data_IF_773862194586
#
_entry.id   IF_773862194586
#
_cell.length_a   1.000
_cell.length_b   1.000
_cell.length_c   1.000
_cell.angle_alpha   90.00
_cell.angle_beta   90.00
_cell.angle_gamma   90.00
#
_symmetry.space_group_name_H-M   'P 1'
#
loop_
_entity.id
_entity.type
_entity.pdbx_description
1 polymer ?
#
# COMPACT_ATOMS: atom_id res chain seq x y z
N UNK A 1 29.48 -58.50 68.75
CA UNK A 1 28.39 -58.68 67.46
C UNK A 1 28.16 -57.22 66.68
N UNK A 2 28.72 -57.29 65.66
CA UNK A 2 28.76 -55.77 65.27
C UNK A 2 27.55 -55.67 63.77
N UNK A 3 26.70 -55.06 63.94
CA UNK A 3 26.12 -55.03 62.61
C UNK A 3 26.09 -53.92 61.75
N UNK A 4 26.48 -54.16 60.50
CA UNK A 4 27.33 -53.26 59.64
C UNK A 4 25.58 -52.92 58.47
N UNK A 5 25.77 -51.69 58.96
CA UNK A 5 24.66 -51.07 58.04
C UNK A 5 24.87 -50.49 56.80
N UNK A 6 25.07 -50.90 55.64
CA UNK A 6 24.98 -50.83 53.84
C UNK A 6 23.89 -49.35 53.72
N UNK A 7 24.26 -48.59 53.89
CA UNK A 7 23.96 -47.53 52.89
C UNK A 7 23.89 -47.74 51.23
N UNK A 8 22.41 -47.41 51.04
CA UNK A 8 22.31 -47.36 49.18
C UNK A 8 22.00 -46.36 48.72
N UNK A 9 23.27 -46.06 48.68
CA UNK A 9 23.68 -44.45 47.74
C UNK A 9 22.34 -44.54 46.32
N UNK A 10 21.27 -44.12 46.45
CA UNK A 10 20.65 -43.87 44.78
C UNK A 10 21.05 -42.58 44.35
N UNK A 11 21.85 -42.38 43.49
CA UNK A 11 22.07 -42.01 42.37
C UNK A 11 20.93 -40.97 41.30
N UNK A 12 20.49 -40.11 41.72
CA UNK A 12 19.20 -39.56 40.86
C UNK A 12 19.97 -38.72 39.80
N UNK A 13 19.88 -39.13 38.25
CA UNK A 13 20.27 -39.14 37.11
C UNK A 13 18.86 -38.00 36.90
N UNK A 14 19.31 -36.77 37.23
CA UNK A 14 18.93 -35.54 36.12
C UNK A 14 19.14 -35.21 34.92
N UNK A 15 17.63 -36.14 33.64
CA UNK A 15 17.98 -35.47 32.24
C UNK A 15 17.88 -33.99 32.41
N UNK A 16 18.53 -32.93 32.03
CA UNK A 16 18.57 -32.08 31.52
C UNK A 16 17.90 -31.84 29.80
N UNK A 17 16.79 -32.15 29.91
CA UNK A 17 16.21 -31.76 28.08
C UNK A 17 16.55 -30.40 28.08
N UNK A 18 17.68 -30.32 27.65
CA UNK A 18 17.35 -29.08 26.83
C UNK A 18 16.67 -28.42 25.63
N UNK A 19 16.21 -28.16 26.10
CA UNK A 19 14.99 -27.37 24.69
C UNK A 19 16.36 -26.74 24.20
N UNK A 20 16.09 -27.04 22.76
CA UNK A 20 16.80 -25.81 21.49
C UNK A 20 16.13 -24.42 22.29
N UNK A 21 17.42 -24.14 21.92
CA UNK A 21 17.25 -22.29 22.29
C UNK A 21 17.07 -22.03 20.65
N UNK A 22 15.84 -21.68 20.23
CA UNK A 22 15.68 -21.08 19.08
C UNK A 22 15.91 -20.19 18.90
N UNK A 23 16.68 -18.84 18.06
CA UNK A 23 17.47 -17.90 18.00
C UNK A 23 16.34 -17.21 17.76
N UNK A 24 15.38 -15.73 18.07
CA UNK A 24 14.79 -15.57 17.71
C UNK A 24 15.19 -14.32 16.95
N UNK A 25 14.64 -14.34 15.33
CA UNK A 25 14.99 -13.39 14.37
C UNK A 25 13.98 -12.19 14.36
N UNK A 26 14.96 -11.35 13.99
CA UNK A 26 13.97 -10.04 13.92
C UNK A 26 13.99 -9.59 12.63
N UNK A 27 12.78 -9.41 11.93
CA UNK A 27 12.23 -8.98 10.58
C UNK A 27 12.51 -7.20 10.92
N UNK A 28 12.96 -6.63 10.30
CA UNK A 28 13.45 -5.21 10.25
C UNK A 28 12.59 -4.49 8.74
N UNK A 29 11.32 -3.68 9.34
CA UNK A 29 10.50 -3.14 8.42
C UNK A 29 11.11 -1.93 7.90
N UNK A 30 11.35 -1.50 6.86
CA UNK A 30 11.67 0.22 6.70
C UNK A 30 10.26 0.31 6.18
N UNK A 31 10.30 1.88 6.93
CA UNK A 31 8.38 2.67 6.53
C UNK A 31 9.27 4.10 6.23
N UNK A 32 8.86 4.59 4.78
CA UNK A 32 9.11 5.97 4.86
C UNK A 32 7.95 7.20 5.16
N UNK A 33 6.57 6.33 5.86
CA UNK A 33 5.52 7.46 6.19
C UNK A 33 5.97 7.67 7.80
N UNK A 34 5.26 8.49 8.01
CA UNK A 34 5.00 8.95 9.46
C UNK A 34 4.63 7.83 10.87
N UNK A 35 4.81 7.70 11.75
CA UNK A 35 4.42 7.08 12.61
C UNK A 35 3.00 6.75 12.89
N UNK A 36 2.16 7.62 12.38
CA UNK A 36 0.64 8.09 13.08
C UNK A 36 -0.24 7.46 11.70
N UNK A 37 0.85 6.94 10.59
CA UNK A 37 0.20 6.29 9.23
C UNK A 37 -0.53 5.59 9.48
N UNK A 38 -1.56 4.84 9.29
CA UNK A 38 -2.23 3.61 9.01
C UNK A 38 -1.40 2.22 8.54
N UNK A 39 -0.44 2.61 7.91
CA UNK A 39 0.73 0.90 8.08
C UNK A 39 1.26 1.24 8.96
N UNK A 40 1.89 2.26 9.46
CA UNK A 40 2.62 2.01 11.04
C UNK A 40 2.30 1.89 12.48
N UNK A 41 0.59 2.28 12.42
CA UNK A 41 0.14 2.41 13.48
C UNK A 41 -1.16 0.89 13.35
N UNK A 42 -1.50 0.49 12.59
CA UNK A 42 -2.41 -0.70 12.50
C UNK A 42 -1.54 -1.91 11.44
N UNK A 43 -1.52 -1.29 10.07
CA UNK A 43 -1.46 -2.38 9.04
C UNK A 43 -0.02 -3.55 9.48
N UNK A 44 1.55 -3.22 9.48
CA UNK A 44 2.56 -3.45 10.11
C UNK A 44 2.64 -4.11 11.80
N UNK A 45 1.88 -3.20 12.80
CA UNK A 45 1.95 -4.25 13.87
C UNK A 45 0.71 -5.45 14.36
N UNK A 46 -0.15 -4.85 13.02
CA UNK A 46 -1.26 -6.37 13.61
C UNK A 46 -0.48 -7.41 12.62
N UNK A 47 0.32 -7.56 11.13
CA UNK A 47 0.54 -8.08 10.65
C UNK A 47 1.97 -8.95 11.02
N UNK A 48 2.81 -7.97 12.38
CA UNK A 48 3.99 -8.64 12.94
C UNK A 48 3.56 -9.54 13.72
N UNK A 49 2.39 -9.21 14.67
CA UNK A 49 1.62 -9.92 15.53
C UNK A 49 1.13 -11.66 14.86
N UNK A 50 0.98 -11.24 13.58
CA UNK A 50 0.30 -12.58 13.35
C UNK A 50 1.50 -13.66 12.57
N UNK A 51 2.78 -12.83 12.58
CA UNK A 51 3.96 -13.30 11.84
C UNK A 51 4.33 -13.95 13.49
N UNK A 52 4.31 -13.38 14.46
CA UNK A 52 4.80 -14.04 16.22
C UNK A 52 4.24 -14.53 15.96
N UNK A 53 2.80 -15.13 16.25
CA UNK A 53 2.39 -16.03 16.22
C UNK A 53 1.79 -17.19 15.67
N UNK A 54 2.52 -17.13 14.23
CA UNK A 54 2.21 -18.05 13.88
C UNK A 54 3.78 -18.79 13.26
N UNK A 55 4.88 -18.06 14.13
CA UNK A 55 6.08 -18.66 13.96
C UNK A 55 6.44 -18.86 15.42
N UNK A 56 5.42 -19.39 16.41
CA UNK A 56 5.43 -19.37 18.19
C UNK A 56 6.36 -18.47 18.73
N UNK A 57 6.47 -17.20 18.26
CA UNK A 57 7.88 -16.56 18.54
C UNK A 57 9.22 -16.48 17.79
N UNK A 58 9.33 -17.32 17.15
CA UNK A 58 10.91 -17.23 17.01
C UNK A 58 10.80 -15.77 15.56
N UNK A 59 10.22 -15.74 15.19
CA UNK A 59 10.40 -14.60 14.16
C UNK A 59 9.62 -13.62 15.07
N UNK A 60 10.06 -11.87 14.78
CA UNK A 60 9.74 -11.04 15.09
C UNK A 60 9.69 -9.94 14.81
N UNK A 61 8.93 -8.59 14.30
CA UNK A 61 8.85 -7.74 14.09
C UNK A 61 9.66 -6.18 14.65
N UNK A 62 10.28 -5.02 13.84
CA UNK A 62 10.63 -3.89 14.13
C UNK A 62 10.37 -2.98 12.99
N UNK A 63 9.55 -1.85 13.30
CA UNK A 63 9.93 -1.35 12.26
C UNK A 63 10.42 -0.19 12.30
N UNK A 64 11.72 0.52 11.59
CA UNK A 64 12.34 1.39 11.65
C UNK A 64 11.97 2.67 10.00
N UNK A 65 11.79 3.88 10.76
CA UNK A 65 11.51 5.09 9.96
C UNK A 65 13.03 5.61 9.84
N UNK A 66 13.00 6.03 8.30
CA UNK A 66 13.75 7.03 7.60
C UNK A 66 14.99 6.86 7.35
N UNK A 67 15.06 5.52 6.78
CA UNK A 67 16.15 4.74 6.71
C UNK A 67 16.39 4.94 4.99
N UNK A 68 15.23 5.43 4.20
CA UNK A 68 15.34 5.38 2.86
C UNK A 68 13.94 6.51 2.78
N UNK A 69 14.13 6.97 1.27
CA UNK A 69 13.03 8.04 0.53
C UNK A 69 11.99 6.89 0.45
N UNK A 70 10.62 7.25 -0.28
CA UNK A 70 10.19 6.70 -0.73
C UNK A 70 10.54 5.70 -2.18
N UNK A 71 11.38 6.23 -2.73
CA UNK A 71 11.50 5.46 -4.08
C UNK A 71 12.78 5.02 -3.90
N UNK A 72 13.23 4.94 -2.53
CA UNK A 72 14.81 3.83 -2.69
C UNK A 72 14.03 2.38 -1.73
N UNK A 73 13.33 2.74 -1.40
CA UNK A 73 12.44 1.45 -0.48
C UNK A 73 12.38 -0.03 -1.44
N UNK A 74 12.40 -0.29 -2.58
CA UNK A 74 12.56 -1.24 -3.28
C UNK A 74 14.24 -1.74 -3.33
N UNK A 75 14.82 -1.12 -3.50
CA UNK A 75 16.67 -1.21 -3.67
C UNK A 75 17.12 -1.29 -1.84
N UNK A 76 16.29 -0.75 -1.16
CA UNK A 76 16.92 -1.53 -0.06
C UNK A 76 16.38 -2.67 0.73
N UNK A 77 15.18 -3.09 0.32
CA UNK A 77 15.03 -4.08 0.58
C UNK A 77 15.53 -5.31 -0.05
N UNK A 78 15.66 -5.02 -1.51
CA UNK A 78 16.41 -6.13 -2.48
C UNK A 78 18.25 -6.30 -1.81
N UNK A 79 18.29 -5.04 -1.67
CA UNK A 79 20.12 -5.05 -1.19
C UNK A 79 20.45 -5.53 0.18
N UNK A 80 19.36 -6.17 0.84
CA UNK A 80 19.41 -6.66 2.52
C UNK A 80 19.49 -5.75 3.60
N UNK A 81 19.13 -4.14 3.42
CA UNK A 81 19.53 -3.42 4.32
C UNK A 81 18.04 -3.23 5.10
N UNK A 82 16.74 -3.73 5.07
CA UNK A 82 15.75 -3.68 5.38
C UNK A 82 15.24 -5.29 4.94
N UNK A 83 14.78 -6.01 5.73
CA UNK A 83 13.88 -7.12 5.66
C UNK A 83 12.56 -6.92 4.87
N UNK A 84 12.01 -5.88 5.46
CA UNK A 84 10.82 -5.57 4.46
C UNK A 84 10.21 -3.92 4.45
N UNK A 85 9.43 -3.89 3.21
CA UNK A 85 9.03 -2.72 3.04
C UNK A 85 8.01 -2.52 2.10
N UNK A 86 7.43 -1.62 2.42
CA UNK A 86 6.26 -0.86 1.35
C UNK A 86 6.40 0.20 0.21
N UNK A 87 5.80 -0.28 -0.54
CA UNK A 87 6.04 0.56 -1.42
C UNK A 87 5.25 0.98 -2.68
N UNK A 88 4.88 2.45 -3.20
CA UNK A 88 3.70 3.10 -4.22
C UNK A 88 4.74 2.66 -5.14
N UNK A 89 3.97 1.60 -6.06
CA UNK A 89 4.31 1.86 -8.02
C UNK A 89 4.53 2.85 -8.73
N UNK A 90 3.60 3.81 -8.68
CA UNK A 90 3.68 5.17 -9.36
C UNK A 90 4.55 6.13 -8.82
N UNK A 91 6.37 5.89 -8.36
CA UNK A 91 7.10 6.18 -8.27
C UNK A 91 7.72 5.52 -8.90
N UNK A 92 7.79 4.93 -9.45
CA UNK A 92 9.19 4.18 -10.83
C UNK A 92 8.40 3.75 -11.81
N UNK A 93 8.85 4.24 -12.79
CA UNK A 93 8.36 3.88 -14.31
C UNK A 93 8.52 2.43 -15.06
N UNK A 94 9.20 0.87 -13.99
CA UNK A 94 9.04 -0.06 -14.51
C UNK A 94 7.69 -0.66 -14.03
N UNK A 95 7.02 -0.29 -13.06
CA UNK A 95 5.96 -0.91 -12.64
C UNK A 95 4.76 -0.11 -13.67
N UNK A 96 4.47 -1.29 -14.46
CA UNK A 96 3.00 -1.48 -15.37
C UNK A 96 1.95 -2.02 -15.49
N UNK A 97 2.30 -2.99 -15.08
CA UNK A 97 1.16 -4.66 -15.14
C UNK A 97 0.35 -4.23 -13.68
N UNK A 98 1.16 -4.10 -12.55
CA UNK A 98 0.52 -4.06 -11.34
C UNK A 98 -0.19 -2.20 -11.36
N UNK A 99 0.04 -1.67 -12.00
CA UNK A 99 -0.73 -0.27 -12.04
C UNK A 99 -2.76 -0.83 -12.21
N UNK A 100 -3.05 -2.26 -12.66
CA UNK A 100 -4.18 -2.39 -13.06
C UNK A 100 -4.98 -2.29 -12.30
N UNK A 101 -5.25 -1.83 -10.71
CA UNK A 101 -5.41 -1.47 -9.97
C UNK A 101 -5.73 0.27 -9.32
N UNK A 102 -5.45 0.89 -10.28
CA UNK A 102 -5.14 2.19 -10.58
C UNK A 102 -6.07 2.92 -11.42
N UNK A 103 -6.70 2.17 -12.18
CA UNK A 103 -7.53 2.32 -13.01
C UNK A 103 -8.75 3.45 -12.37
N UNK A 104 -8.99 5.01 -13.48
CA UNK A 104 -10.11 5.44 -13.12
C UNK A 104 -11.81 4.86 -12.90
N UNK A 105 -12.70 5.19 -11.93
CA UNK A 105 -13.64 4.59 -11.23
C UNK A 105 -13.97 3.19 -11.11
N UNK A 106 -13.18 3.04 -10.43
CA UNK A 106 -12.91 1.36 -10.14
C UNK A 106 -14.71 0.97 -9.02
N UNK A 107 -14.88 2.65 -8.53
CA UNK A 107 -16.51 2.21 -7.91
C UNK A 107 -16.35 1.55 -6.28
N UNK A 108 -15.38 1.08 -5.74
CA UNK A 108 -15.18 0.44 -4.29
C UNK A 108 -14.59 0.84 -3.73
N UNK A 109 -14.26 0.00 -2.29
CA UNK A 109 -13.45 0.38 -0.54
C UNK A 109 -12.39 -0.04 -1.32
N UNK A 110 -11.57 0.68 -0.69
CA UNK A 110 -9.95 -0.23 -0.51
C UNK A 110 -9.99 -1.65 -0.22
N UNK A 111 -10.36 -1.98 0.64
CA UNK A 111 -10.47 -3.42 1.11
C UNK A 111 -10.36 -4.31 -0.42
N UNK A 112 -12.11 -4.28 -0.65
CA UNK A 112 -12.36 -4.96 -1.62
C UNK A 112 -11.48 -4.40 -3.18
N UNK A 113 -10.73 -3.69 -3.41
CA UNK A 113 -9.66 -3.12 -4.31
C UNK A 113 -8.89 -4.21 -4.05
N UNK A 114 -8.44 -4.09 -3.10
CA UNK A 114 -6.68 -4.60 -2.73
C UNK A 114 -6.72 -5.96 -2.54
N UNK A 115 -8.19 -6.88 -2.57
CA UNK A 115 -8.78 -8.60 -1.96
C UNK A 115 -8.63 -9.02 -3.36
N UNK A 116 -9.11 -7.54 -4.66
CA UNK A 116 -9.21 -7.87 -6.16
C UNK A 116 -7.90 -7.84 -7.09
N UNK A 117 -7.05 -6.72 -6.23
CA UNK A 117 -5.99 -6.38 -6.91
C UNK A 117 -5.22 -7.93 -6.67
N UNK A 118 -4.98 -8.43 -5.47
CA UNK A 118 -3.84 -9.56 -4.80
C UNK A 118 -4.67 -10.91 -6.17
N UNK A 119 -5.58 -11.25 -6.27
CA UNK A 119 -5.92 -12.07 -6.72
C UNK A 119 -5.90 -12.46 -8.58
N UNK A 120 -6.22 -10.90 -8.93
CA UNK A 120 -6.22 -10.33 -10.08
C UNK A 120 -4.13 -10.63 -10.60
N UNK A 121 -3.40 -9.97 -9.42
CA UNK A 121 -1.86 -10.23 -9.49
C UNK A 121 -2.06 -11.80 -10.16
N UNK A 122 -2.37 -12.71 -9.04
CA UNK A 122 -1.92 -14.20 -9.06
C UNK A 122 -1.99 -14.40 -10.61
N UNK A 123 -3.35 -14.23 -10.65
CA UNK A 123 -3.68 -14.73 -12.24
C UNK A 123 -3.13 -14.37 -13.07
N UNK A 124 -2.87 -12.74 -13.48
CA UNK A 124 -2.91 -12.19 -15.11
C UNK A 124 -1.24 -11.56 -15.06
N UNK A 125 -1.17 -10.69 -13.72
CA UNK A 125 0.04 -9.58 -13.56
C UNK A 125 1.15 -10.26 -13.13
N UNK A 126 1.58 -11.56 -12.61
CA UNK A 126 2.46 -11.80 -11.73
C UNK A 126 3.98 -12.34 -12.86
N UNK A 127 3.06 -12.28 -14.12
CA UNK A 127 4.18 -13.04 -14.99
C UNK A 127 4.71 -12.02 -15.46
N UNK A 128 4.54 -10.38 -15.45
CA UNK A 128 5.30 -9.48 -15.94
C UNK A 128 6.31 -8.92 -15.01
N UNK A 129 6.56 -10.23 -13.72
CA UNK A 129 7.79 -10.27 -13.09
C UNK A 129 8.30 -8.74 -12.24
N UNK A 130 7.66 -7.90 -12.61
CA UNK A 130 7.62 -6.79 -11.97
C UNK A 130 8.77 -6.33 -10.89
N UNK A 131 8.40 -7.36 -9.63
CA UNK A 131 8.98 -7.48 -8.27
C UNK A 131 10.59 -8.18 -8.45
N UNK A 132 11.12 -8.94 -9.80
CA UNK A 132 12.16 -9.11 -9.36
C UNK A 132 13.60 -8.58 -8.57
N UNK A 133 13.69 -9.57 -7.84
CA UNK A 133 14.82 -9.54 -7.11
C UNK A 133 14.63 -9.42 -5.65
N UNK A 134 13.43 -9.26 -5.32
CA UNK A 134 12.58 -9.29 -3.86
C UNK A 134 11.41 -10.75 -3.69
N UNK A 135 10.95 -10.85 -2.59
CA UNK A 135 9.21 -11.45 -2.64
C UNK A 135 8.44 -10.51 -2.10
N UNK A 136 7.56 -11.08 -3.08
CA UNK A 136 5.93 -10.15 -2.72
C UNK A 136 5.42 -10.66 -1.94
N UNK A 137 4.89 -9.79 -0.90
CA UNK A 137 4.12 -10.80 0.34
C UNK A 137 3.07 -10.01 0.52
N UNK A 138 2.42 -9.20 0.00
CA UNK A 138 1.52 -8.34 -0.08
C UNK A 138 1.12 -7.55 -1.46
N UNK A 139 -0.34 -7.18 -2.02
CA UNK A 139 -0.50 -5.91 -2.67
C UNK A 139 -1.52 -5.53 -1.82
N UNK A 140 -1.92 -4.22 -1.83
CA UNK A 140 -2.69 -3.47 -1.42
C UNK A 140 -2.92 -1.61 -2.14
N UNK A 141 -4.29 -1.42 -2.02
CA UNK A 141 -4.99 -0.06 -2.86
C UNK A 141 -5.28 0.71 -1.55
N UNK A 142 -4.61 2.19 -1.99
CA UNK A 142 -5.83 2.77 -1.28
C UNK A 142 -7.60 3.30 -1.35
N UNK A 143 -7.94 3.76 -0.95
CA UNK A 143 -9.37 3.95 -1.37
C UNK A 143 -9.49 5.27 -2.71
N UNK A 144 -10.61 5.52 -2.90
CA UNK A 144 -10.61 6.43 -4.04
C UNK A 144 -10.08 7.65 -3.98
N UNK A 145 -9.22 8.03 -4.93
CA UNK A 145 -8.51 9.47 -4.73
C UNK A 145 -9.78 10.62 -5.34
N UNK A 146 -9.59 11.72 -4.41
CA UNK A 146 -10.11 13.22 -4.58
C UNK A 146 -9.10 14.23 -4.87
N UNK A 147 -9.75 15.31 -5.67
CA UNK A 147 -9.31 16.27 -5.91
C UNK A 147 -9.62 17.23 -5.14
N UNK A 148 -8.27 17.75 -4.61
CA UNK A 148 -8.15 18.35 -3.39
C UNK A 148 -7.18 19.90 -3.54
N UNK A 149 -8.24 20.92 -3.75
CA UNK A 149 -7.57 22.35 -4.26
C UNK A 149 -7.55 23.23 -3.31
N UNK A 150 -6.37 24.70 -3.33
CA UNK A 150 -6.97 25.98 -2.88
C UNK A 150 -7.48 26.76 -2.90
N UNK A 151 -8.46 26.86 -4.28
CA UNK A 151 -9.75 27.36 -5.14
C UNK A 151 -10.38 25.79 -5.35
N UNK A 152 -12.14 26.72 -5.12
CA UNK A 152 -13.07 26.24 -5.43
C UNK A 152 -12.67 25.72 -7.07
N UNK A 153 -13.47 24.55 -7.21
CA UNK A 153 -13.84 23.55 -8.58
C UNK A 153 -15.15 23.82 -8.98
N UNK A 154 -15.65 24.48 -10.12
CA UNK A 154 -16.98 24.69 -11.19
C UNK A 154 -17.09 23.81 -11.42
N UNK A 155 -15.85 23.61 -12.79
CA UNK A 155 -15.90 22.43 -13.98
C UNK A 155 -14.41 21.50 -13.83
N UNK A 156 -14.27 20.33 -14.37
CA UNK A 156 -12.87 19.99 -14.78
C UNK A 156 -11.81 20.88 -15.94
N UNK A 157 -12.29 22.39 -16.58
CA UNK A 157 -11.87 22.83 -17.56
C UNK A 157 -10.64 23.58 -16.19
N UNK A 158 -11.38 24.25 -15.48
CA UNK A 158 -10.78 24.65 -14.09
C UNK A 158 -9.04 24.22 -13.66
N UNK A 159 -9.00 22.64 -14.01
CA UNK A 159 -8.03 22.27 -13.39
C UNK A 159 -6.88 22.34 -14.93
N UNK A 160 -7.53 23.11 -15.98
CA UNK A 160 -6.26 23.23 -16.84
C UNK A 160 -5.45 24.22 -16.60
N UNK A 161 -4.04 23.58 -16.82
CA UNK A 161 -2.95 24.20 -16.28
C UNK A 161 -2.41 24.75 -15.00
N UNK A 162 -3.34 24.45 -13.65
CA UNK A 162 -3.00 24.56 -12.68
C UNK A 162 -2.19 23.43 -11.93
N UNK A 163 -1.31 24.08 -11.08
CA UNK A 163 0.18 22.63 -10.27
C UNK A 163 -0.55 22.17 -9.95
N UNK A 164 -0.71 21.03 -10.00
CA UNK A 164 -1.72 20.07 -9.37
C UNK A 164 -0.22 18.80 -9.16
N UNK A 165 -0.23 18.62 -8.00
CA UNK A 165 0.62 17.17 -7.25
C UNK A 165 -0.21 16.33 -7.72
N UNK A 166 0.96 15.18 -8.78
CA UNK A 166 0.15 14.00 -9.02
C UNK A 166 1.23 13.17 -8.51
N UNK A 167 0.61 11.42 -8.18
CA UNK A 167 1.66 10.71 -7.27
C UNK A 167 2.26 9.69 -8.25
N UNK A 168 2.34 9.95 -9.51
CA UNK A 168 2.98 8.96 -10.79
C UNK A 168 2.12 8.14 -11.00
N UNK A 169 2.62 7.43 -11.63
CA UNK A 169 1.95 5.72 -12.83
C UNK A 169 0.51 6.19 -13.34
N UNK A 170 -0.24 5.67 -12.86
CA UNK A 170 -1.33 6.14 -13.78
C UNK A 170 -2.22 7.49 -13.27
N UNK A 171 -2.22 8.21 -11.97
CA UNK A 171 -2.41 9.32 -11.59
C UNK A 171 -1.82 10.79 -12.36
N UNK A 172 -0.60 9.89 -12.92
CA UNK A 172 0.11 11.13 -13.60
C UNK A 172 -0.61 11.15 -15.25
N UNK A 173 -1.30 9.90 -15.36
CA UNK A 173 -2.23 9.45 -16.88
C UNK A 173 -3.42 10.31 -16.73
N UNK A 174 -3.74 10.12 -15.42
CA UNK A 174 -5.13 10.85 -15.21
C UNK A 174 -5.03 12.25 -14.92
N UNK A 175 -3.92 13.27 -14.39
CA UNK A 175 -3.72 14.55 -14.70
C UNK A 175 -3.37 14.89 -16.02
N UNK A 176 -2.60 14.63 -16.96
CA UNK A 176 -2.08 14.85 -18.57
C UNK A 176 -3.51 14.78 -18.58
N UNK A 177 -4.34 13.67 -18.83
CA UNK A 177 -5.82 14.18 -19.49
C UNK A 177 -6.79 15.13 -19.15
N UNK A 178 -6.29 15.65 -17.71
CA UNK A 178 -7.27 16.69 -17.46
C UNK A 178 -6.47 17.77 -17.82
N UNK A 179 -5.41 18.07 -18.10
CA UNK A 179 -4.85 19.35 -18.60
C UNK A 179 -3.60 19.98 -17.37
N UNK A 180 -3.70 19.21 -16.21
CA UNK A 180 -2.67 20.06 -15.60
C UNK A 180 -1.39 19.66 -15.62
N UNK A 181 -0.79 21.24 -14.97
CA UNK A 181 0.86 20.95 -14.96
C UNK A 181 0.95 20.26 -13.63
N UNK A 182 1.61 19.37 -13.90
CA UNK A 182 2.23 18.18 -13.40
C UNK A 182 3.24 18.53 -12.17
N UNK A 183 2.92 18.84 -11.31
CA UNK A 183 4.10 18.44 -9.68
C UNK A 183 4.12 17.21 -9.36
N UNK A 184 5.55 16.76 -9.95
CA UNK A 184 5.72 14.80 -9.26
C UNK A 184 6.50 15.68 -8.19
N UNK A 185 6.12 14.91 -6.95
CA UNK A 185 6.80 14.70 -5.53
C UNK A 185 6.34 13.62 -4.63
N UNK A 186 7.01 12.92 -3.95
CA UNK A 186 6.26 11.71 -3.40
C UNK A 186 5.65 12.81 -1.96
N UNK A 187 5.23 11.43 -1.63
CA UNK A 187 3.70 11.79 -0.69
C UNK A 187 4.29 12.88 1.15
N UNK A 188 5.73 12.39 1.75
CA UNK A 188 6.28 13.18 2.31
C UNK A 188 6.47 14.44 2.32
N UNK A 189 6.33 15.21 1.16
CA UNK A 189 6.75 16.28 0.47
C UNK A 189 5.50 17.67 0.11
N UNK A 190 4.32 16.81 0.35
CA UNK A 190 2.98 17.35 -0.60
C UNK A 190 2.57 18.41 0.15
N UNK A 191 2.84 18.70 1.72
CA UNK A 191 2.43 19.87 2.97
C UNK A 191 3.24 20.87 2.04
N UNK A 192 4.41 20.35 2.27
CA UNK A 192 5.15 21.81 2.05
C UNK A 192 5.11 22.04 0.99
N UNK A 193 5.05 21.71 -0.05
CA UNK A 193 4.55 22.23 -1.73
C UNK A 193 3.14 23.13 -1.77
N UNK A 194 2.14 22.21 -0.86
CA UNK A 194 1.16 23.31 -0.97
C UNK A 194 1.28 24.11 -0.08
N UNK A 195 1.66 24.15 0.96
CA UNK A 195 1.51 25.93 1.95
C UNK A 195 2.69 26.88 1.62
N UNK A 196 3.60 26.40 0.37
CA UNK A 196 4.60 27.18 -0.05
C UNK A 196 4.22 27.31 -1.48
N UNK A 197 3.40 27.09 -2.25
CA UNK A 197 2.81 27.52 -3.43
C UNK A 197 3.01 27.07 -4.57
N UNK A 198 4.41 26.02 -4.51
CA UNK A 198 4.49 25.12 -5.40
C UNK A 198 3.49 24.19 -6.10
N UNK A 199 2.48 24.34 -5.36
CA UNK A 199 1.26 23.27 -5.84
C UNK A 199 0.42 23.95 -5.17
N UNK A 200 -0.93 24.30 -6.44
CA UNK A 200 -2.10 24.73 -6.35
C UNK A 200 -3.59 23.77 -5.82
N UNK A 201 -2.75 22.42 -5.78
CA UNK A 201 -4.15 21.05 -5.33
C UNK A 201 -3.45 20.06 -5.72
N UNK A 202 -3.79 18.97 -5.14
CA UNK A 202 -3.51 17.76 -5.21
C UNK A 202 -4.18 16.48 -5.54
N UNK A 203 -3.87 15.27 -6.04
CA UNK A 203 -4.92 14.02 -6.25
C UNK A 203 -4.12 13.04 -5.49
N UNK A 204 -5.03 12.89 -4.37
CA UNK A 204 -4.61 11.88 -2.97
C UNK A 204 -5.96 11.37 -2.64
N UNK A 205 -6.21 10.30 -1.96
CA UNK A 205 -7.01 9.88 -0.76
C UNK A 205 -7.79 10.88 -0.23
N UNK A 206 -8.98 10.57 0.55
CA UNK A 206 -9.40 11.34 1.33
C UNK A 206 -8.89 11.11 3.25
N UNK A 207 -8.00 10.24 3.61
CA UNK A 207 -7.30 10.29 4.53
C UNK A 207 -6.19 10.75 4.63
N UNK A 208 -5.99 11.46 3.30
CA UNK A 208 -4.63 13.03 3.64
C UNK A 208 -4.94 14.35 4.36
N UNK A 209 -6.24 14.08 4.47
CA UNK A 209 -6.88 15.46 5.15
C UNK A 209 -6.49 15.13 6.12
N UNK A 210 -6.22 14.22 7.10
CA UNK A 210 -5.87 14.14 8.16
C UNK A 210 -4.14 13.34 8.36
N UNK A 211 -3.79 12.51 7.47
CA UNK A 211 -2.53 12.06 7.57
C UNK A 211 -1.04 13.00 6.89
N UNK A 212 -1.86 13.37 6.20
CA UNK A 212 -0.50 14.57 6.20
C UNK A 212 -0.98 15.79 5.93
N UNK A 213 -2.02 16.21 6.97
CA UNK A 213 -2.76 17.54 7.66
C UNK A 213 -3.24 18.48 6.13
N UNK A 214 -3.85 17.76 5.30
CA UNK A 214 -4.04 19.07 3.91
C UNK A 214 -5.20 19.45 4.23
N UNK A 215 -6.13 19.00 5.19
CA UNK A 215 -7.37 20.70 5.59
C UNK A 215 -6.70 21.65 5.45
N UNK A 216 -5.27 21.50 6.43
CA UNK A 216 -4.83 22.86 6.50
C UNK A 216 -4.29 24.13 5.27
N UNK A 217 -4.09 23.24 4.33
CA UNK A 217 -3.77 23.98 2.99
C UNK A 217 -3.88 23.83 1.83
N UNK A 218 -5.47 23.02 1.67
CA UNK A 218 -6.31 22.62 0.45
C UNK A 218 -7.94 22.87 0.85
N UNK A 219 -8.34 23.81 1.15
CA UNK A 219 -9.65 23.90 1.65
C UNK A 219 -11.26 23.54 0.82
N UNK A 220 -10.59 22.79 0.01
CA UNK A 220 -11.72 22.67 -1.15
C UNK A 220 -11.31 20.72 -1.53
N UNK A 221 -12.42 20.29 -1.69
CA UNK A 221 -12.66 18.62 -2.30
C UNK A 221 -13.58 18.67 -3.03
N UNK A 222 -13.09 17.82 -4.19
CA UNK A 222 -13.86 17.49 -5.45
C UNK A 222 -13.58 15.73 -5.26
N UNK A 223 -15.35 15.52 -4.97
CA UNK A 223 -14.99 13.94 -4.79
C UNK A 223 -15.71 13.37 -6.69
N UNK A 224 -14.77 12.86 -7.23
CA UNK A 224 -15.28 12.08 -8.31
C UNK A 224 -16.04 10.79 -7.96
N UNK A 225 -17.63 10.46 -8.43
CA UNK A 225 -17.99 9.14 -8.22
C UNK A 225 -16.97 8.07 -9.23
N UNK A 226 -17.37 6.78 -8.32
CA UNK A 226 -16.49 5.82 -8.82
C UNK A 226 -15.06 5.81 -8.33
N UNK A 227 -14.21 7.23 -8.25
CA UNK A 227 -12.83 7.20 -7.64
C UNK A 227 -12.53 8.22 -8.63
N UNK A 228 -11.53 9.41 -8.78
CA UNK A 228 -10.38 9.82 -9.51
C UNK A 228 -9.41 8.78 -9.99
N UNK A 229 -9.05 7.52 -9.30
CA UNK A 229 -7.88 6.95 -9.40
C UNK A 229 -8.09 6.41 -8.23
N UNK A 230 -6.93 5.02 -8.22
CA UNK A 230 -6.39 4.41 -6.80
C UNK A 230 -5.17 4.12 -6.60
N UNK A 231 -4.27 3.87 -6.11
CA UNK A 231 -3.42 4.08 -6.14
C UNK A 231 -2.53 2.37 -5.75
N UNK A 232 -1.57 1.72 -6.58
CA UNK A 232 -1.20 0.56 -6.10
C UNK A 232 0.15 0.49 -4.95
N UNK A 233 -0.17 -0.20 -3.83
CA UNK A 233 1.09 -0.47 -3.33
C UNK A 233 1.72 -2.26 -3.21
N UNK A 234 2.92 -2.47 -3.02
CA UNK A 234 2.98 -3.64 -2.35
C UNK A 234 4.04 -3.74 -1.57
N UNK A 235 3.99 -4.79 -0.53
CA UNK A 235 4.57 -5.40 0.49
C UNK A 235 5.43 -6.26 -0.07
N UNK A 236 6.61 -5.88 0.47
CA UNK A 236 8.19 -6.19 0.00
C UNK A 236 8.59 -7.26 0.75
N UNK A 237 9.51 -8.31 0.82
CA UNK A 237 10.45 -9.10 1.71
C UNK A 237 11.39 -9.19 1.12
N UNK A 238 12.72 -9.51 1.85
CA UNK A 238 14.32 -9.86 1.10
C UNK A 238 13.95 -10.68 0.97
N UNK A 239 14.35 -11.59 -0.20
CA UNK A 239 14.42 -13.00 -0.77
C UNK A 239 15.13 -13.60 0.10
N UNK A 240 16.58 -13.28 0.74
CA UNK A 240 17.77 -14.07 1.40
C UNK A 240 17.35 -14.02 2.54
N UNK A 241 16.64 -13.04 3.14
CA UNK A 241 16.07 -13.05 5.22
C UNK A 241 15.33 -14.13 4.59
N UNK A 242 14.19 -14.16 4.07
CA UNK A 242 13.13 -14.95 3.98
C UNK A 242 13.94 -16.70 3.50
N UNK A 243 14.30 -16.45 2.99
CA UNK A 243 15.19 -18.40 2.73
C UNK A 243 16.28 -18.54 3.82
N UNK A 244 16.66 -17.76 4.77
CA UNK A 244 17.53 -17.78 5.82
C UNK A 244 16.62 -18.50 6.99
N UNK A 245 15.59 -18.28 6.78
CA UNK A 245 14.48 -18.96 7.91
C UNK A 245 13.97 -20.45 7.80
N UNK A 246 14.17 -21.07 8.45
CA UNK A 246 13.61 -22.20 8.51
C UNK A 246 12.02 -22.75 7.64
N UNK A 247 12.02 -23.72 6.77
CA UNK A 247 10.72 -23.97 6.00
C UNK A 247 9.73 -23.69 6.94
N UNK A 248 9.40 -24.42 8.30
CA UNK A 248 8.15 -24.08 9.10
C UNK A 248 7.82 -22.46 8.92
N UNK A 249 8.92 -21.35 9.74
CA UNK A 249 8.89 -20.54 9.66
C UNK A 249 8.31 -19.53 7.97
N UNK A 250 8.86 -19.71 7.01
CA UNK A 250 8.45 -19.40 5.62
C UNK A 250 7.28 -19.38 5.72
N UNK A 251 7.16 -20.66 5.65
CA UNK A 251 5.86 -20.92 5.51
C UNK A 251 4.63 -20.19 6.09
N UNK A 252 4.95 -20.34 7.30
CA UNK A 252 4.24 -19.64 8.18
C UNK A 252 3.90 -18.34 8.11
N UNK A 253 5.06 -17.29 7.77
CA UNK A 253 4.80 -15.85 7.27
C UNK A 253 4.21 -15.84 6.30
N UNK A 254 4.29 -16.61 5.22
CA UNK A 254 3.63 -16.38 3.82
C UNK A 254 1.81 -16.94 3.82
N UNK A 255 1.68 -18.17 4.95
CA UNK A 255 0.28 -17.95 4.95
C UNK A 255 -0.61 -16.94 5.91
N UNK A 256 -0.13 -15.82 6.59
CA UNK A 256 -0.44 -14.72 7.13
C UNK A 256 -0.17 -13.60 6.84
N UNK A 257 0.18 -13.88 5.27
CA UNK A 257 0.56 -12.63 3.89
C UNK A 257 -0.40 -12.57 2.56
N UNK A 258 -0.32 -12.65 1.73
CA UNK A 258 -0.94 -12.33 0.61
C UNK A 258 -2.04 -11.92 1.00
N UNK A 259 -3.19 -12.34 0.48
CA UNK A 259 -4.75 -12.28 1.05
C UNK A 259 -4.74 -11.43 1.94
N UNK A 260 -4.80 -12.29 2.71
CA UNK A 260 -5.15 -11.79 4.48
C UNK A 260 -4.26 -10.26 4.32
N UNK A 261 -3.26 -10.29 4.22
CA UNK A 261 -2.74 -8.49 4.17
C UNK A 261 -3.19 -7.76 3.59
N UNK A 262 -3.49 -7.94 1.98
CA UNK A 262 -4.55 -7.08 1.35
C UNK A 262 -5.63 -7.00 1.98
N UNK A 263 -6.19 -7.85 1.94
CA UNK A 263 -7.69 -7.39 3.31
C UNK A 263 -7.27 -6.58 4.09
N UNK A 264 -6.53 -6.77 5.22
CA UNK A 264 -6.04 -6.29 6.09
C UNK A 264 -5.49 -4.23 6.24
N UNK A 265 -4.47 -4.43 5.14
CA UNK A 265 -4.66 -3.33 4.73
C UNK A 265 -5.74 -1.97 4.07
N UNK A 266 -6.20 -2.53 3.20
CA UNK A 266 -7.66 -1.90 2.91
C UNK A 266 -8.33 -1.70 3.94
N UNK A 267 -9.06 -2.65 4.42
CA UNK A 267 -9.71 -2.10 5.86
C UNK A 267 -8.95 -0.79 6.71
N UNK A 268 -7.92 -0.75 6.88
CA UNK A 268 -7.02 0.26 7.29
C UNK A 268 -7.45 1.68 6.86
N UNK A 269 -7.05 1.27 5.54
CA UNK A 269 -7.18 2.51 3.98
C UNK A 269 -8.70 3.36 4.39
N UNK A 270 -9.81 2.19 4.33
CA UNK A 270 -11.07 2.47 3.93
C UNK A 270 -11.35 3.58 5.44
N UNK A 271 -10.75 2.77 7.07
CA UNK A 271 -10.70 3.44 8.15
C UNK A 271 -10.58 4.78 7.89
N UNK A 272 -9.06 4.51 7.53
CA UNK A 272 -8.41 5.93 6.95
C UNK A 272 -9.16 7.52 6.71
N UNK A 273 -9.78 6.63 5.24
CA UNK A 273 -10.76 7.94 4.39
C UNK A 273 -11.62 8.24 5.35
N UNK A 274 -12.54 7.26 6.40
CA UNK A 274 -13.39 7.96 7.41
C UNK A 274 -12.81 8.83 8.24
N UNK A 275 -11.81 8.76 8.80
CA UNK A 275 -11.56 9.99 9.83
C UNK A 275 -10.57 11.00 8.87
N UNK A 276 -10.56 10.60 7.46
CA UNK A 276 -10.04 11.99 7.00
C UNK A 276 -11.18 12.66 6.39
N UNK A 277 -11.79 12.24 6.20
CA UNK A 277 -13.54 13.20 6.01
C UNK A 277 -13.93 13.46 6.89
N UNK A 278 -13.92 13.12 8.07
CA UNK A 278 -14.33 14.02 9.46
C UNK A 278 -13.29 14.78 9.99
N UNK A 279 -12.23 14.57 9.52
CA UNK A 279 -10.68 15.57 10.09
C UNK A 279 -11.38 16.85 9.01
N UNK A 280 -11.46 16.89 7.91
CA UNK A 280 -11.85 17.76 6.92
C UNK A 280 -13.17 18.72 7.07
N UNK A 281 -13.91 18.08 7.52
CA UNK A 281 -15.47 18.65 8.25
C UNK A 281 -15.30 19.43 9.47
N UNK A 282 -14.90 19.11 9.88
CA UNK A 282 -14.24 19.70 11.17
C UNK A 282 -13.73 21.35 11.08
N UNK A 283 -12.36 20.72 10.03
CA UNK A 283 -11.67 21.80 9.30
C UNK A 283 -12.67 22.82 8.97
N UNK A 284 -13.79 22.74 8.65
CA UNK A 284 -14.89 23.58 7.26
C UNK A 284 -14.28 23.43 5.97
N UNK A 285 -13.55 22.16 5.96
CA UNK A 285 -13.33 22.04 4.07
C UNK A 285 -14.68 21.94 3.52
N UNK A 286 -14.72 22.91 2.37
CA UNK A 286 -15.59 22.59 1.44
C UNK A 286 -15.58 21.35 0.67
N UNK A 287 -16.77 20.48 0.68
CA UNK A 287 -16.58 18.98 0.08
C UNK A 287 -17.27 19.11 -0.50
N UNK A 288 -17.66 18.65 -2.24
CA UNK A 288 -18.46 18.70 -3.57
C UNK A 288 -18.28 17.41 -4.03
N UNK A 289 -19.25 17.19 -4.53
CA UNK A 289 -19.76 15.83 -5.12
C UNK A 289 -19.48 16.23 -7.00
N UNK A 290 -18.64 15.63 -7.70
CA UNK A 290 -19.04 16.07 -9.16
C UNK A 290 -20.53 15.55 -9.58
N UNK A 291 -21.06 16.61 -10.47
CA UNK A 291 -22.53 16.71 -10.75
C UNK A 291 -22.58 14.97 -11.98
N UNK A 292 -23.24 14.44 -12.11
CA UNK A 292 -23.40 13.49 -13.57
C UNK A 292 -22.90 14.08 -14.63
N UNK A 293 -23.26 14.91 -15.12
CA UNK A 293 -22.53 15.37 -16.13
C UNK A 293 -21.05 15.79 -16.12
N UNK A 294 -20.39 16.31 -14.66
CA UNK A 294 -18.73 16.32 -14.67
C UNK A 294 -18.58 14.96 -14.42
N UNK A 295 -19.08 13.78 -14.38
CA UNK A 295 -18.74 12.35 -13.99
C UNK A 295 -18.67 12.10 -15.40
N UNK A 296 -20.11 11.79 -16.31
CA UNK A 296 -19.80 11.10 -17.34
C UNK A 296 -18.81 11.96 -18.22
N UNK A 297 -18.25 13.52 -18.40
CA UNK A 297 -17.41 13.74 -19.17
C UNK A 297 -15.80 13.16 -18.50
N UNK A 298 -15.71 13.28 -17.34
CA UNK A 298 -14.88 12.58 -16.90
C UNK A 298 -13.98 11.17 -17.70
N UNK A 299 -15.61 10.18 -17.35
CA UNK A 299 -15.13 8.78 -18.04
C UNK A 299 -15.06 8.92 -19.41
N UNK A 300 -15.36 9.96 -20.07
CA UNK A 300 -15.16 9.93 -21.22
C UNK A 300 -13.64 10.28 -22.12
N UNK A 301 -13.04 10.94 -21.29
CA UNK A 301 -11.82 11.80 -21.11
C UNK A 301 -11.15 10.61 -20.45
N UNK A 302 -10.98 9.54 -19.25
CA UNK A 302 -10.58 8.40 -18.92
C UNK A 302 -10.18 7.32 -20.20
N UNK A 303 -11.32 6.81 -20.96
CA UNK A 303 -11.19 5.54 -21.96
C UNK A 303 -9.97 6.25 -22.16
N UNK A 304 -9.30 7.13 -22.65
CA UNK A 304 -7.95 7.04 -22.97
C UNK A 304 -6.96 6.32 -22.41
N UNK A 305 -7.17 6.83 -20.81
CA UNK A 305 -6.02 6.39 -20.09
C UNK A 305 -6.28 4.84 -19.82
N UNK A 306 -7.57 4.29 -19.85
CA UNK A 306 -7.36 2.84 -19.68
C UNK A 306 -6.69 2.29 -20.88
N UNK A 307 -7.31 2.69 -21.85
CA UNK A 307 -6.52 1.84 -23.28
C UNK A 307 -5.15 1.89 -23.39
N UNK A 308 -4.80 3.08 -22.94
CA UNK A 308 -2.94 3.14 -22.91
C UNK A 308 -2.59 2.55 -22.19
N UNK A 309 -3.45 1.63 -21.10
CA UNK A 309 -2.42 0.86 -20.14
C UNK A 309 -2.71 -0.16 -20.88
N UNK A 310 -3.96 -0.86 -21.25
CA UNK A 310 -4.13 -2.11 -21.91
C UNK A 310 -3.04 -2.21 -23.14
N UNK A 311 -2.82 -1.57 -23.69
CA UNK A 311 -1.95 -1.31 -25.34
C UNK A 311 -0.58 -1.32 -24.06
N UNK A 312 0.10 -0.93 -23.44
CA UNK A 312 1.56 -0.54 -22.50
C UNK A 312 1.34 -2.31 -21.86
N UNK A 313 0.46 -2.81 -20.93
CA UNK A 313 0.75 -3.69 -20.40
C UNK A 313 1.07 -5.25 -21.53
N UNK A 314 -0.16 -5.26 -22.91
CA UNK A 314 0.13 -6.04 -23.10
C UNK A 314 1.50 -6.52 -24.04
N UNK A 315 2.31 -5.12 -24.23
CA UNK A 315 3.67 -5.38 -24.75
C UNK A 315 4.50 -6.37 -23.25
N UNK A 316 4.20 -6.60 -22.29
CA UNK A 316 4.70 -7.65 -21.13
C UNK A 316 3.84 -8.98 -21.12
N UNK A 317 2.95 -9.27 -22.31
CA UNK A 317 2.15 -10.50 -22.69
C UNK A 317 0.95 -10.43 -21.26
N UNK A 318 0.34 -9.18 -20.85
CA UNK A 318 -0.49 -9.42 -19.86
C UNK A 318 -1.89 -9.37 -20.50
N UNK A 319 -2.91 -9.73 -20.79
CA UNK A 319 -4.38 -9.60 -21.01
C UNK A 319 -4.66 -8.87 -20.09
N UNK A 320 -4.22 -7.26 -20.28
CA UNK A 320 -5.25 -6.13 -19.60
C UNK A 320 -6.32 -5.99 -19.49
N UNK A 321 -7.11 -6.40 -20.74
CA UNK A 321 -8.44 -6.13 -20.76
C UNK A 321 -9.25 -7.02 -19.77
N UNK A 322 -8.79 -8.49 -20.05
CA UNK A 322 -8.88 -9.46 -19.33
C UNK A 322 -8.95 -8.96 -17.59
N UNK A 323 -7.90 -8.93 -17.33
CA UNK A 323 -7.35 -8.32 -15.67
C UNK A 323 -8.08 -7.54 -15.24
N UNK A 324 -8.73 -6.54 -16.02
CA UNK A 324 -9.09 -5.62 -15.86
C UNK A 324 -10.85 -5.79 -15.87
N UNK A 325 -11.15 -6.41 -16.48
CA UNK A 325 -12.78 -7.04 -16.14
C UNK A 325 -12.98 -7.84 -15.32
N UNK A 326 -12.17 -9.13 -15.12
CA UNK A 326 -12.25 -9.74 -13.72
C UNK A 326 -11.59 -8.71 -12.26
N UNK A 327 -10.69 -8.10 -12.39
CA UNK A 327 -10.72 -6.90 -11.17
C UNK A 327 -12.04 -6.37 -10.62
N UNK A 328 -12.39 -5.79 -11.68
CA UNK A 328 -13.68 -4.92 -11.22
C UNK A 328 -14.64 -6.04 -10.86
N UNK A 329 -14.74 -7.42 -11.60
CA UNK A 329 -16.22 -8.24 -11.28
C UNK A 329 -15.55 -8.66 -9.33
N UNK A 330 -14.76 -8.96 -9.62
CA UNK A 330 -13.96 -9.41 -8.04
C UNK A 330 -14.57 -8.10 -6.73
N UNK A 331 -14.06 -7.01 -7.14
CA UNK A 331 -14.10 -5.64 -6.43
C UNK A 331 -15.65 -5.06 -6.35
N UNK A 332 -16.74 -5.45 -7.02
CA UNK A 332 -18.17 -5.61 -7.46
C UNK A 332 -18.65 -6.47 -6.14
N UNK A 333 -18.50 -7.52 -6.02
CA UNK A 333 -18.92 -8.93 -5.15
C UNK A 333 -18.12 -9.09 -4.00
N UNK A 334 -17.09 -8.15 -4.07
CA UNK A 334 -16.75 -8.60 -2.48
C UNK A 334 -17.55 -7.46 -1.76
#
# INVERSE_FOLDING_TARGET
MFMRLKLLAITTVMLFVTAPAFSQEVLNISSWAPPTHLMNAGVWPTWGKWVEEATEGRVTTKIEYGLASPLKQFELVRDGVADAAWIFHGYNTRYVATQAVEMPNLGTSAEAASVAYWRVHQKYLAKADEHKGVTLIGLTSHGPAVIQTKSPLNSLDDLSGQKIRVPGGVGSLVGKALGVTAVKLPAPKVYEALSTGVADGIFMPMETQKSFRLKEVVPHVTIMPGGLYYGSFAFLMNSDFLAGLSEKDRNAIMDVSGEKLAKLAGEHWDAADVAGLAAAKEAGTTISTASAETHKRYLEIMASVEQEWITNVGKAGVDGKAALEELRSIARSY
#
